data_IF_945605729171
#
_entry.id   IF_945605729171
#
_cell.length_a   1.000
_cell.length_b   1.000
_cell.length_c   1.000
_cell.angle_alpha   90.00
_cell.angle_beta   90.00
_cell.angle_gamma   90.00
#
_symmetry.space_group_name_H-M   'P 1'
#
loop_
_entity.id
_entity.type
_entity.pdbx_description
1 polymer ?
#
# COMPACT_ATOMS: atom_id res chain seq x y z
N UNK A 1 -27.36 -7.65 17.60
CA UNK A 1 -27.27 -8.18 16.43
C UNK A 1 -25.55 -8.93 16.80
N UNK A 2 -25.40 -10.43 16.36
CA UNK A 2 -23.83 -10.82 16.77
C UNK A 2 -23.35 -10.74 15.09
N UNK A 3 -22.03 -10.77 15.17
CA UNK A 3 -21.40 -10.60 13.82
C UNK A 3 -20.97 -12.00 13.48
N UNK A 4 -21.70 -13.09 13.40
CA UNK A 4 -22.02 -14.15 12.77
C UNK A 4 -23.08 -13.80 11.71
N UNK A 5 -24.09 -12.81 11.56
CA UNK A 5 -25.35 -13.15 11.25
C UNK A 5 -25.25 -12.16 10.09
N UNK A 6 -23.72 -11.49 9.50
CA UNK A 6 -23.66 -10.64 8.97
C UNK A 6 -22.60 -11.16 7.33
N UNK A 7 -22.76 -12.70 7.02
CA UNK A 7 -21.82 -12.90 6.24
C UNK A 7 -22.53 -12.41 5.03
N UNK A 8 -22.68 -11.78 4.19
CA UNK A 8 -22.79 -11.05 3.04
C UNK A 8 -21.60 -11.80 2.00
N UNK A 9 -21.55 -13.21 1.71
CA UNK A 9 -21.03 -13.69 0.91
C UNK A 9 -20.95 -12.97 -0.24
N UNK A 10 -20.26 -12.65 -0.58
CA UNK A 10 -20.19 -12.22 -2.70
C UNK A 10 -20.63 -13.45 -3.29
N UNK A 11 -21.85 -13.55 -3.13
CA UNK A 11 -22.64 -14.35 -3.77
C UNK A 11 -22.77 -13.89 -5.36
N UNK A 12 -21.39 -13.75 -6.37
CA UNK A 12 -21.17 -13.66 -7.76
C UNK A 12 -19.76 -13.03 -7.61
N UNK A 13 -18.25 -13.60 -6.82
CA UNK A 13 -17.40 -12.88 -7.44
C UNK A 13 -17.14 -13.29 -8.82
N UNK A 14 -17.75 -14.02 -9.53
CA UNK A 14 -17.47 -14.06 -11.05
C UNK A 14 -17.63 -12.83 -11.91
N UNK A 15 -17.98 -11.48 -11.27
CA UNK A 15 -17.85 -10.63 -12.06
C UNK A 15 -16.96 -9.49 -11.82
N UNK A 16 -15.67 -10.13 -11.31
CA UNK A 16 -14.62 -8.94 -11.32
C UNK A 16 -13.81 -8.52 -12.78
N UNK A 17 -14.88 -8.34 -13.49
CA UNK A 17 -14.34 -7.81 -14.71
C UNK A 17 -15.34 -6.34 -15.09
N UNK A 18 -15.99 -6.22 -13.91
CA UNK A 18 -17.34 -5.23 -13.91
C UNK A 18 -17.66 -4.31 -12.77
N UNK A 19 -17.01 -4.61 -11.22
CA UNK A 19 -17.67 -3.69 -10.32
C UNK A 19 -17.22 -2.51 -10.03
N UNK A 20 -18.10 -1.48 -9.78
CA UNK A 20 -17.61 0.05 -10.42
C UNK A 20 -16.89 0.06 -8.56
N UNK A 21 -16.40 1.30 -8.69
CA UNK A 21 -15.75 1.81 -7.41
C UNK A 21 -16.67 2.03 -6.42
N UNK A 22 -17.77 2.08 -6.64
CA UNK A 22 -18.87 2.92 -6.31
C UNK A 22 -19.18 1.25 -5.29
N UNK A 23 -19.24 0.11 -6.38
CA UNK A 23 -19.44 -1.25 -5.13
C UNK A 23 -18.21 -1.43 -4.32
N UNK A 24 -17.16 -1.40 -4.71
CA UNK A 24 -16.00 -1.61 -3.85
C UNK A 24 -16.17 -0.82 -2.28
N UNK A 25 -16.69 0.97 -2.91
CA UNK A 25 -17.31 1.33 -1.62
C UNK A 25 -18.14 0.61 -1.08
N UNK A 26 -19.19 0.24 -0.59
CA UNK A 26 -20.36 0.14 -0.13
C UNK A 26 -19.93 -1.59 0.33
N UNK A 27 -18.92 -2.09 -0.18
CA UNK A 27 -18.36 -3.39 0.67
C UNK A 27 -17.94 -2.99 2.12
N UNK A 28 -16.56 -2.05 1.85
CA UNK A 28 -15.81 -1.45 2.90
C UNK A 28 -16.74 -0.80 3.72
N UNK A 29 -17.94 -0.16 3.00
CA UNK A 29 -18.05 0.92 4.42
C UNK A 29 -19.96 0.38 4.97
N UNK A 30 -20.01 -0.97 4.52
CA UNK A 30 -21.09 -2.00 5.79
C UNK A 30 -20.88 -3.35 6.38
N UNK A 31 -21.12 -3.79 7.22
CA UNK A 31 -20.73 -4.66 8.12
C UNK A 31 -20.82 -6.03 7.14
N UNK A 32 -19.61 -6.08 6.49
CA UNK A 32 -19.54 -7.02 4.67
C UNK A 32 -18.40 -7.97 5.34
N UNK A 33 -18.42 -9.27 4.49
CA UNK A 33 -17.73 -10.03 4.86
C UNK A 33 -17.01 -9.98 3.09
N UNK A 34 -15.55 -9.60 2.71
CA UNK A 34 -15.73 -10.24 1.26
C UNK A 34 -13.98 -10.62 1.02
N UNK A 35 -13.66 -11.13 -0.16
CA UNK A 35 -12.88 -11.41 -0.76
C UNK A 35 -12.31 -11.27 -2.05
N UNK A 36 -10.99 -11.15 -2.27
CA UNK A 36 -10.53 -10.65 -3.31
C UNK A 36 -10.45 -11.53 -4.90
N UNK A 37 -10.97 -13.35 -4.24
CA UNK A 37 -11.14 -14.60 -5.05
C UNK A 37 -12.71 -14.77 -4.61
N UNK A 38 -12.64 -15.65 -5.95
CA UNK A 38 -13.79 -16.64 -5.69
C UNK A 38 -13.56 -18.20 -5.35
N UNK A 39 -14.22 -18.58 -4.71
CA UNK A 39 -13.89 -19.94 -3.86
C UNK A 39 -15.49 -20.87 -4.65
N UNK A 40 -14.92 -22.41 -5.18
CA UNK A 40 -16.27 -23.07 -5.57
C UNK A 40 -16.61 -23.78 -4.26
N UNK A 41 -17.62 -24.24 -4.83
CA UNK A 41 -18.50 -25.79 -3.90
C UNK A 41 -17.30 -26.30 -3.47
N UNK A 42 -17.28 -27.10 -2.32
CA UNK A 42 -16.11 -28.06 -1.88
C UNK A 42 -16.88 -28.74 -0.79
N UNK A 43 -15.98 -30.27 -0.73
CA UNK A 43 -16.49 -30.70 0.77
C UNK A 43 -16.17 -30.86 2.30
N UNK A 44 -16.38 -30.33 3.32
CA UNK A 44 -15.51 -30.94 4.59
C UNK A 44 -15.47 -31.87 4.84
N UNK A 45 -14.76 -31.94 6.03
CA UNK A 45 -14.25 -33.10 6.63
C UNK A 45 -15.12 -34.18 7.26
N UNK A 46 -16.16 -34.10 6.91
CA UNK A 46 -18.03 -35.02 7.13
C UNK A 46 -18.41 -35.67 5.73
N UNK A 47 -17.73 -35.45 4.60
CA UNK A 47 -18.74 -35.71 3.16
C UNK A 47 -19.95 -34.56 2.91
N UNK A 48 -19.88 -33.53 3.96
CA UNK A 48 -20.87 -32.34 3.26
C UNK A 48 -20.51 -31.78 2.54
N UNK A 49 -21.29 -30.92 1.59
CA UNK A 49 -20.87 -30.03 0.70
C UNK A 49 -21.15 -28.44 0.95
N UNK A 50 -20.06 -27.87 1.12
CA UNK A 50 -20.17 -26.61 1.88
C UNK A 50 -19.80 -25.47 0.24
N UNK A 51 -20.89 -24.42 0.55
CA UNK A 51 -20.77 -23.95 -0.34
C UNK A 51 -19.95 -22.71 -0.39
N UNK A 52 -19.14 -22.46 -1.36
CA UNK A 52 -18.66 -21.37 -1.50
C UNK A 52 -17.06 -21.42 -0.60
N UNK A 53 -17.10 -22.65 -0.08
CA UNK A 53 -15.75 -23.35 0.59
C UNK A 53 -14.67 -22.48 0.85
N UNK A 54 -14.22 -21.72 1.80
CA UNK A 54 -12.95 -21.24 2.03
C UNK A 54 -11.58 -21.75 2.06
N UNK A 55 -11.46 -22.29 0.92
CA UNK A 55 -9.73 -23.29 1.23
C UNK A 55 -8.89 -22.95 0.23
N UNK A 56 -8.07 -23.47 -0.11
CA UNK A 56 -7.14 -23.40 -1.40
C UNK A 56 -7.35 -23.88 -2.68
N UNK A 57 -7.44 -25.30 -2.24
CA UNK A 57 -8.51 -26.51 -3.00
C UNK A 57 -9.62 -25.86 -4.02
N UNK A 58 -9.99 -24.84 -3.39
CA UNK A 58 -11.27 -24.33 -4.03
C UNK A 58 -11.36 -22.91 -4.48
N UNK A 59 -10.22 -21.93 -4.70
CA UNK A 59 -9.78 -21.22 -5.07
C UNK A 59 -10.11 -21.03 -7.25
N UNK A 60 -11.37 -20.12 -7.30
CA UNK A 60 -11.60 -20.62 -8.67
C UNK A 60 -11.35 -19.40 -9.46
N UNK A 61 -10.79 -18.17 -8.83
CA UNK A 61 -10.84 -17.43 -10.01
C UNK A 61 -9.34 -16.78 -9.76
N UNK A 62 -8.78 -15.96 -11.18
CA UNK A 62 -7.78 -14.54 -10.74
C UNK A 62 -8.25 -13.45 -9.97
N UNK A 63 -7.12 -12.74 -10.28
CA UNK A 63 -7.27 -11.32 -9.16
C UNK A 63 -7.16 -10.04 -9.90
N UNK A 64 -7.02 -9.03 -9.83
CA UNK A 64 -6.69 -7.73 -9.97
C UNK A 64 -6.57 -6.71 -8.95
N UNK A 65 -7.05 -7.13 -7.63
CA UNK A 65 -7.33 -6.45 -6.46
C UNK A 65 -6.44 -6.61 -5.38
N UNK A 66 -5.41 -6.15 -4.78
CA UNK A 66 -4.76 -6.07 -3.63
C UNK A 66 -5.99 -5.49 -2.53
N UNK A 67 -6.07 -6.13 -1.92
CA UNK A 67 -6.23 -5.78 -0.24
C UNK A 67 -5.26 -5.68 0.84
N UNK A 68 -5.32 -4.85 1.25
CA UNK A 68 -4.13 -4.67 2.68
C UNK A 68 -4.69 -4.01 3.64
N UNK A 69 -4.98 -4.77 4.59
CA UNK A 69 -4.77 -4.44 6.41
C UNK A 69 -4.07 -3.76 6.92
N UNK A 70 -4.04 -2.28 7.17
CA UNK A 70 -2.67 -1.29 7.61
C UNK A 70 -3.13 -2.19 8.91
N UNK A 71 -2.23 -2.34 9.88
CA UNK A 71 -2.18 -2.50 11.19
C UNK A 71 -1.58 -1.11 12.06
N UNK A 72 -0.38 -0.28 10.97
CA UNK A 72 0.15 0.42 11.93
C UNK A 72 1.17 1.56 10.15
N UNK A 73 0.68 2.47 10.03
CA UNK A 73 1.46 3.54 9.55
C UNK A 73 1.90 4.63 10.02
N UNK A 74 3.58 4.81 9.54
CA UNK A 74 3.81 6.53 9.79
C UNK A 74 2.86 7.83 9.03
N UNK A 75 2.26 7.14 8.04
CA UNK A 75 1.48 7.94 7.36
C UNK A 75 -0.23 8.10 7.35
N UNK A 76 -0.28 9.48 7.95
CA UNK A 76 -1.89 9.06 7.90
C UNK A 76 -3.05 9.08 7.24
N UNK A 77 -4.07 7.99 6.96
CA UNK A 77 -4.99 7.74 6.41
C UNK A 77 -5.56 9.04 5.04
N UNK A 78 -5.54 10.26 4.88
CA UNK A 78 -5.48 10.99 4.31
C UNK A 78 -4.45 11.73 3.83
N UNK A 79 -3.40 11.28 4.09
CA UNK A 79 -2.18 11.51 3.62
C UNK A 79 -1.74 10.54 2.72
N UNK A 80 -1.77 9.29 2.59
CA UNK A 80 -2.04 8.31 2.01
C UNK A 80 -2.91 8.25 0.31
N UNK A 81 -4.02 8.42 0.94
CA UNK A 81 -4.79 9.05 0.17
C UNK A 81 -4.53 9.98 -1.32
N UNK A 82 -3.51 11.33 -0.80
CA UNK A 82 -2.49 12.10 -1.62
C UNK A 82 -1.87 11.85 -2.27
N UNK A 83 -1.18 10.26 -1.43
CA UNK A 83 0.15 9.76 -1.85
C UNK A 83 -0.40 8.53 -3.25
N UNK A 84 -1.78 8.57 -3.30
CA UNK A 84 -2.03 7.79 -4.17
C UNK A 84 -3.41 8.18 -5.44
N UNK A 85 -2.80 9.54 -5.59
CA UNK A 85 -4.36 10.15 -6.02
C UNK A 85 -4.23 10.40 -7.51
N UNK A 86 -3.06 9.42 -8.21
CA UNK A 86 -2.75 9.09 -9.65
C UNK A 86 -3.13 8.07 -10.11
N UNK A 87 -3.32 6.86 -8.93
CA UNK A 87 -3.64 5.60 -9.17
C UNK A 87 -5.26 5.31 -8.58
N UNK A 88 -5.88 4.53 -8.80
CA UNK A 88 -7.37 4.32 -8.63
C UNK A 88 -7.15 3.31 -7.49
N UNK A 89 -7.99 3.60 -6.36
CA UNK A 89 -7.83 3.20 -5.34
C UNK A 89 -9.17 3.73 -4.43
N UNK A 90 -9.54 2.72 -3.51
CA UNK A 90 -10.22 2.81 -2.04
C UNK A 90 -9.29 2.63 -0.83
N UNK A 91 -9.06 3.89 0.17
CA UNK A 91 -8.72 3.89 1.33
C UNK A 91 -10.17 4.11 2.05
N UNK A 92 -10.08 3.21 3.22
CA UNK A 92 -11.21 2.98 4.49
C UNK A 92 -10.54 2.95 5.74
N UNK A 93 -11.36 3.42 6.58
CA UNK A 93 -10.95 3.31 7.86
C UNK A 93 -11.52 1.88 8.54
N UNK A 94 -11.34 1.00 9.32
CA UNK A 94 -11.60 0.03 9.86
C UNK A 94 -12.86 -0.04 11.13
N UNK A 95 -12.42 -0.70 12.21
CA UNK A 95 -13.38 -0.75 13.47
C UNK A 95 -13.56 0.92 13.92
N UNK A 96 -11.97 1.13 13.92
CA UNK A 96 -12.13 2.73 14.68
C UNK A 96 -12.09 3.35 14.08
N UNK A 97 -12.83 4.78 13.59
CA UNK A 97 -12.72 5.64 12.49
C UNK A 97 -12.08 6.87 12.75
N UNK A 98 -11.60 7.10 14.61
CA UNK A 98 -10.71 8.11 15.04
C UNK A 98 -9.51 7.72 14.36
N UNK A 99 -8.89 6.47 14.56
CA UNK A 99 -7.21 5.97 14.33
C UNK A 99 -7.24 5.97 12.92
N UNK A 100 -6.51 7.28 12.45
CA UNK A 100 -6.01 7.42 11.41
C UNK A 100 -4.91 6.89 10.76
N UNK A 101 -4.12 6.22 11.43
CA UNK A 101 -2.62 5.04 11.13
C UNK A 101 -3.11 3.48 10.86
N UNK A 102 -4.65 3.31 11.10
CA UNK A 102 -5.41 2.11 10.92
C UNK A 102 -6.41 1.47 9.52
N UNK A 103 -5.88 1.41 8.33
CA UNK A 103 -6.98 1.34 7.49
C UNK A 103 -6.66 0.19 6.46
N UNK A 104 -7.73 0.25 5.70
CA UNK A 104 -7.53 -0.66 4.65
C UNK A 104 -7.11 0.01 3.05
N UNK A 105 -6.24 -0.57 2.35
CA UNK A 105 -6.68 0.45 0.91
C UNK A 105 -7.14 -1.06 0.23
N UNK A 106 -7.70 -0.64 -0.68
CA UNK A 106 -8.47 -1.18 -2.01
C UNK A 106 -7.36 -0.65 -3.17
N UNK A 107 -6.56 -1.94 -3.78
CA UNK A 107 -5.72 -1.10 -4.87
C UNK A 107 -5.29 -2.43 -6.32
N UNK A 108 -6.57 -1.46 -7.11
CA UNK A 108 -6.25 -2.17 -8.67
C UNK A 108 -5.26 -2.68 -8.91
N UNK A 109 -4.40 -3.46 -9.45
CA UNK A 109 -2.98 -3.48 -10.41
C UNK A 109 -2.97 -3.71 -11.88
N UNK A 110 -2.17 -3.33 -12.71
CA UNK A 110 -2.08 -3.60 -14.24
C UNK A 110 -1.62 -5.06 -14.05
N UNK A 111 -1.43 -5.60 -13.67
CA UNK A 111 -1.32 -7.31 -13.60
C UNK A 111 -2.26 -8.23 -12.99
N UNK A 112 -2.71 -9.42 -13.77
CA UNK A 112 -3.45 -10.76 -13.55
C UNK A 112 -2.83 -11.67 -12.28
N UNK A 113 -3.67 -11.70 -11.11
CA UNK A 113 -2.97 -12.87 -9.93
C UNK A 113 -3.73 -14.59 -10.32
N UNK A 114 -2.73 -14.79 -10.16
CA UNK A 114 -3.85 -16.78 -10.44
C UNK A 114 -3.50 -17.13 -9.15
N UNK A 115 -4.92 -17.95 -9.10
CA UNK A 115 -5.12 -18.75 -7.48
C UNK A 115 -3.76 -19.60 -7.70
N UNK A 116 -3.41 -19.81 -8.80
CA UNK A 116 -2.42 -21.24 -8.79
C UNK A 116 -0.74 -21.18 -7.98
N UNK A 117 -0.91 -19.75 -7.94
CA UNK A 117 0.48 -18.91 -7.55
C UNK A 117 0.49 -18.01 -5.96
N UNK A 118 0.30 -19.08 -4.77
CA UNK A 118 -0.10 -17.92 -3.74
C UNK A 118 0.97 -17.76 -3.72
N UNK A 119 2.98 -18.14 -4.06
CA UNK A 119 3.89 -17.45 -3.82
C UNK A 119 3.82 -16.08 -4.26
N UNK A 120 3.61 -16.08 -5.55
CA UNK A 120 3.59 -14.61 -6.04
C UNK A 120 2.70 -13.74 -5.77
N UNK A 121 1.27 -13.88 -5.14
CA UNK A 121 0.54 -13.17 -4.69
C UNK A 121 0.74 -12.68 -3.41
N UNK A 122 1.57 -13.29 -2.24
CA UNK A 122 2.12 -13.08 -1.13
C UNK A 122 3.62 -11.98 -1.19
N UNK A 123 4.07 -12.28 -2.35
CA UNK A 123 5.40 -11.81 -2.68
C UNK A 123 4.62 -10.46 -3.13
N UNK A 124 4.02 -10.34 -4.18
CA UNK A 124 3.60 -8.92 -4.54
C UNK A 124 2.79 -7.78 -3.76
N UNK A 125 1.82 -8.46 -3.06
CA UNK A 125 1.52 -7.81 -1.46
C UNK A 125 2.43 -7.20 -0.94
N UNK A 126 3.58 -8.29 0.11
CA UNK A 126 4.77 -7.76 0.51
C UNK A 126 5.68 -6.69 0.33
N UNK A 127 5.50 -6.44 -1.26
CA UNK A 127 6.94 -5.42 -2.03
C UNK A 127 5.79 -4.09 -1.72
N UNK A 128 4.74 -4.25 -2.06
CA UNK A 128 3.33 -3.11 -2.74
C UNK A 128 3.18 -2.50 -0.93
N UNK A 129 3.44 -3.38 0.16
CA UNK A 129 3.28 -2.87 1.50
C UNK A 129 4.22 -2.10 1.54
N UNK A 130 5.49 -2.56 1.24
CA UNK A 130 7.08 -1.75 1.50
C UNK A 130 6.89 -0.31 0.43
N UNK A 131 6.88 -0.85 -0.73
CA UNK A 131 6.79 0.37 -1.38
C UNK A 131 5.59 1.81 -0.73
N UNK A 132 4.65 1.16 -0.01
CA UNK A 132 3.54 2.23 0.86
C UNK A 132 3.75 2.65 1.59
N UNK A 133 5.15 2.22 2.40
CA UNK A 133 5.87 2.59 3.37
C UNK A 133 4.45 2.14 4.79
N UNK A 134 3.95 1.32 4.30
CA UNK A 134 3.29 0.57 5.66
C UNK A 134 3.52 -0.98 6.28
N UNK A 135 3.18 -1.02 7.67
CA UNK A 135 2.89 -2.33 8.20
C UNK A 135 1.43 -3.32 7.76
N UNK A 136 1.75 -3.66 7.82
CA UNK A 136 0.23 -4.74 6.98
C UNK A 136 0.53 -5.91 8.16
N UNK A 137 -1.07 -6.45 8.55
CA UNK A 137 -1.45 -7.67 9.27
C UNK A 137 -0.96 -8.77 7.71
N UNK A 138 -0.29 -10.07 8.38
CA UNK A 138 -0.03 -10.81 7.63
C UNK A 138 -1.04 -11.20 7.09
N UNK A 139 -2.12 -11.58 7.38
CA UNK A 139 -2.93 -12.23 6.51
C UNK A 139 -3.15 -11.74 5.30
N UNK A 140 -3.58 -10.31 4.93
CA UNK A 140 -3.07 -9.43 3.75
C UNK A 140 -2.45 -10.22 2.85
N UNK A 141 -1.38 -11.54 3.25
CA UNK A 141 -0.38 -11.39 2.20
C UNK A 141 -1.23 -12.89 1.64
N UNK A 142 -2.75 -13.72 2.18
CA UNK A 142 -2.94 -15.15 2.18
C UNK A 142 -4.03 -14.75 1.17
N UNK A 143 -3.69 -15.36 -0.27
CA UNK A 143 -4.79 -15.63 -1.16
C UNK A 143 -5.88 -15.95 -0.54
N UNK A 144 -6.48 -16.83 0.46
CA UNK A 144 -7.55 -17.15 1.10
C UNK A 144 -8.48 -16.38 2.05
N UNK A 145 -7.86 -15.01 2.11
CA UNK A 145 -8.44 -14.36 3.27
C UNK A 145 -9.38 -13.87 2.75
N UNK A 146 -10.26 -13.29 3.79
CA UNK A 146 -11.44 -12.46 4.14
C UNK A 146 -10.97 -11.48 4.59
N UNK A 147 -11.77 -10.16 4.27
CA UNK A 147 -11.84 -9.00 4.94
C UNK A 147 -13.11 -8.49 5.10
N UNK A 148 -13.33 -7.66 6.01
CA UNK A 148 -14.07 -7.06 6.61
C UNK A 148 -14.33 -5.36 6.59
N UNK A 149 -15.80 -5.77 5.90
CA UNK A 149 -16.37 -4.29 5.96
C UNK A 149 -16.64 -3.53 7.11
N UNK A 150 -16.85 -2.23 7.45
CA UNK A 150 -17.50 -1.71 8.10
C UNK A 150 -18.44 -0.65 8.43
N UNK A 151 -19.72 -0.68 8.86
CA UNK A 151 -21.16 0.36 8.95
C UNK A 151 -20.31 1.73 9.52
N UNK A 152 -20.11 2.87 9.00
CA UNK A 152 -19.91 4.41 9.43
C UNK A 152 -18.16 4.09 9.18
N UNK A 153 -17.54 3.48 8.33
CA UNK A 153 -16.03 3.53 7.59
C UNK A 153 -16.40 4.82 7.29
N UNK A 154 -15.09 5.51 7.51
CA UNK A 154 -14.68 6.58 6.74
C UNK A 154 -14.05 6.20 5.19
N UNK A 155 -14.06 6.85 4.15
CA UNK A 155 -13.82 6.28 2.28
C UNK A 155 -13.05 7.25 2.22
N UNK A 156 -11.95 7.07 1.23
CA UNK A 156 -11.53 7.96 0.46
C UNK A 156 -11.65 7.10 -0.87
N UNK A 157 -11.97 8.02 -2.55
CA UNK A 157 -11.60 7.02 -3.15
C UNK A 157 -11.04 8.11 -4.31
N UNK A 158 -10.12 7.65 -5.03
CA UNK A 158 -9.68 7.96 -6.70
C UNK A 158 -10.42 7.09 -7.74
N UNK A 159 -11.58 7.43 -8.14
CA UNK A 159 -11.71 6.39 -9.36
C UNK A 159 -11.35 6.77 -10.62
N UNK A 160 -10.47 8.04 -10.79
CA UNK A 160 -10.32 8.26 -12.27
C UNK A 160 -8.74 7.94 -12.47
N UNK A 161 -8.13 7.40 -11.47
CA UNK A 161 -6.64 6.77 -11.45
C UNK A 161 -6.46 5.85 -12.62
N UNK A 162 -5.09 5.94 -12.73
CA UNK A 162 -4.02 4.89 -13.61
C UNK A 162 -3.91 3.69 -12.88
N UNK A 163 -3.82 2.02 -13.23
CA UNK A 163 -3.79 1.11 -12.13
C UNK A 163 -2.58 1.23 -11.72
N UNK A 164 -2.39 0.67 -10.40
CA UNK A 164 -0.73 0.39 -9.71
C UNK A 164 -0.24 -0.97 -10.77
N UNK A 165 1.17 0.29 -11.09
CA UNK A 165 1.84 -0.30 -12.24
C UNK A 165 2.64 -1.50 -11.05
N UNK A 166 2.76 -2.81 -11.35
CA UNK A 166 3.16 -4.24 -10.36
C UNK A 166 4.54 -4.56 -11.06
N UNK A 167 4.38 -3.84 -12.27
CA UNK A 167 5.06 -5.24 -13.83
C UNK A 167 6.58 -5.50 -13.10
N UNK A 168 7.29 -4.22 -12.10
CA UNK A 168 8.87 -4.63 -12.40
C UNK A 168 8.72 -5.88 -10.50
N UNK A 169 8.40 -5.13 -10.03
CA UNK A 169 7.60 -6.22 -8.66
C UNK A 169 7.16 -7.17 -9.39
N UNK A 170 7.02 -8.00 -9.93
CA UNK A 170 6.95 -8.83 -10.49
C UNK A 170 7.58 -9.67 -11.13
N UNK A 171 8.72 -8.72 -11.88
CA UNK A 171 9.81 -9.11 -12.28
C UNK A 171 10.92 -9.69 -11.22
N UNK A 172 11.04 -9.04 -9.95
CA UNK A 172 11.65 -9.09 -9.03
C UNK A 172 11.47 -10.43 -8.01
N UNK A 173 9.98 -10.20 -7.86
CA UNK A 173 9.38 -11.68 -7.26
C UNK A 173 9.79 -12.89 -8.23
N UNK A 174 9.96 -13.30 -9.52
CA UNK A 174 10.30 -13.99 -10.56
C UNK A 174 11.44 -14.16 -10.13
N UNK A 175 12.54 -13.31 -10.08
CA UNK A 175 14.09 -13.50 -10.28
C UNK A 175 14.75 -14.05 -8.64
N UNK A 176 13.73 -13.88 -7.68
CA UNK A 176 13.99 -13.70 -6.06
C UNK A 176 15.04 -12.38 -6.17
N UNK A 177 14.51 -11.45 -7.25
CA UNK A 177 15.94 -10.27 -5.37
C UNK A 177 15.18 -9.33 -4.72
N UNK A 178 15.74 -9.88 -3.15
CA UNK A 178 15.22 -8.95 -2.47
C UNK A 178 15.37 -7.66 -2.58
N UNK A 179 13.96 -7.22 -3.15
CA UNK A 179 13.11 -6.34 -2.91
C UNK A 179 13.08 -5.30 -1.57
N UNK A 180 14.04 -5.15 -0.65
CA UNK A 180 14.04 -4.65 0.59
C UNK A 180 14.30 -3.89 0.37
N UNK A 181 13.68 -2.36 1.20
CA UNK A 181 13.75 -1.29 1.37
C UNK A 181 15.34 -1.22 2.03
N UNK A 182 16.47 -0.71 1.49
CA UNK A 182 17.58 -0.86 2.16
C UNK A 182 17.81 -0.21 3.78
N UNK A 183 17.95 -1.32 4.87
CA UNK A 183 17.66 -0.71 6.18
C UNK A 183 19.28 0.09 6.28
N UNK A 184 19.37 1.43 6.22
CA UNK A 184 19.81 2.21 6.69
C UNK A 184 20.34 2.13 7.98
N UNK A 185 21.27 1.79 8.46
CA UNK A 185 21.88 2.22 9.90
C UNK A 185 22.24 3.23 10.29
N UNK A 186 21.39 3.32 11.16
CA UNK A 186 21.83 5.17 11.89
C UNK A 186 23.17 5.28 12.28
N UNK A 187 23.58 6.35 12.06
CA UNK A 187 24.95 6.76 11.99
C UNK A 187 25.34 6.22 13.76
N UNK A 188 26.06 5.55 14.64
CA UNK A 188 26.16 5.27 15.46
C UNK A 188 26.94 6.16 16.48
N UNK A 189 27.31 7.65 15.92
CA UNK A 189 28.27 8.52 16.51
C UNK A 189 27.68 10.34 15.47
N UNK A 190 28.02 11.29 16.59
CA UNK A 190 27.59 12.40 15.54
C UNK A 190 28.45 13.02 14.75
N UNK A 191 29.78 12.47 14.51
CA UNK A 191 30.84 12.59 13.39
C UNK A 191 30.34 11.68 12.25
N UNK A 192 29.68 10.44 12.30
CA UNK A 192 29.48 9.70 11.38
C UNK A 192 28.41 10.18 10.89
N UNK A 193 27.23 10.75 12.13
CA UNK A 193 26.09 11.29 11.26
C UNK A 193 26.16 12.81 10.65
N UNK A 194 26.80 13.50 11.24
CA UNK A 194 27.10 15.03 10.16
C UNK A 194 28.32 14.33 9.09
N UNK A 195 28.80 13.24 8.86
CA UNK A 195 29.71 12.62 7.34
C UNK A 195 29.18 12.19 6.64
N UNK A 196 27.51 11.56 6.65
CA UNK A 196 26.93 10.82 6.18
C UNK A 196 25.40 12.23 5.30
N UNK A 197 25.30 12.80 6.52
CA UNK A 197 24.40 13.61 6.39
C UNK A 197 25.00 14.63 4.89
N UNK A 198 26.66 15.57 4.99
CA UNK A 198 27.27 16.06 4.04
C UNK A 198 27.64 15.74 2.98
N UNK A 199 27.53 13.90 2.66
CA UNK A 199 27.57 13.24 1.86
C UNK A 199 26.16 13.17 1.10
N UNK A 200 25.31 12.87 1.29
CA UNK A 200 24.23 13.59 1.02
C UNK A 200 23.63 14.56 0.55
N UNK A 201 24.11 15.64 1.56
CA UNK A 201 24.84 17.23 0.62
C UNK A 201 24.88 17.47 -0.46
N UNK A 202 25.72 17.09 -0.32
CA UNK A 202 26.99 17.16 -1.86
C UNK A 202 26.40 15.72 -3.11
N UNK A 203 25.57 14.80 -2.58
CA UNK A 203 25.24 13.93 -4.01
C UNK A 203 23.75 13.54 -3.83
N UNK A 204 22.58 14.43 -3.39
CA UNK A 204 21.74 14.21 -3.81
C UNK A 204 20.72 13.13 -4.72
N UNK A 205 21.37 13.60 -5.88
CA UNK A 205 20.74 13.04 -7.05
C UNK A 205 20.97 11.46 -7.05
N UNK A 206 22.14 11.65 -6.51
CA UNK A 206 22.95 9.58 -6.71
C UNK A 206 22.36 9.10 -5.63
N UNK A 207 21.91 9.67 -4.36
CA UNK A 207 21.56 8.89 -3.10
C UNK A 207 20.00 8.81 -3.24
N UNK A 208 19.47 9.41 -3.98
CA UNK A 208 17.74 9.72 -4.24
C UNK A 208 17.64 9.39 -5.55
N UNK A 209 18.43 8.57 -6.51
CA UNK A 209 18.28 8.42 -7.28
C UNK A 209 16.99 7.52 -8.22
N UNK A 210 16.46 7.47 -6.90
CA UNK A 210 15.12 6.27 -7.10
C UNK A 210 14.06 7.47 -6.57
N UNK A 211 13.98 8.46 -6.51
CA UNK A 211 13.17 9.43 -6.53
C UNK A 211 13.38 10.38 -7.82
N UNK A 212 14.46 11.05 -8.58
CA UNK A 212 14.46 11.10 -9.52
C UNK A 212 14.26 10.25 -11.15
N UNK A 213 14.38 8.89 -10.85
CA UNK A 213 13.52 8.21 -11.76
C UNK A 213 12.52 6.96 -11.29
N UNK A 214 11.68 7.72 -10.62
CA UNK A 214 10.57 7.15 -10.06
C UNK A 214 9.42 6.93 -10.91
N UNK A 215 8.88 6.06 -10.71
CA UNK A 215 7.61 5.88 -11.78
C UNK A 215 6.37 6.97 -12.03
N UNK A 216 6.32 7.49 -13.06
CA UNK A 216 5.05 8.03 -12.47
C UNK A 216 3.66 8.04 -11.46
N UNK A 217 3.43 9.08 -10.87
CA UNK A 217 2.52 9.08 -10.26
C UNK A 217 3.12 8.29 -8.92
N UNK A 218 4.18 7.80 -8.61
CA UNK A 218 4.72 7.17 -7.38
C UNK A 218 5.60 8.41 -6.57
N UNK A 219 5.85 9.72 -7.34
CA UNK A 219 6.39 10.63 -6.60
C UNK A 219 6.30 10.98 -5.43
N UNK A 220 4.92 11.24 -4.68
CA UNK A 220 5.10 11.24 -3.41
C UNK A 220 5.00 9.97 -2.47
N UNK A 221 5.43 9.08 -3.10
CA UNK A 221 6.00 7.39 -2.09
C UNK A 221 7.73 7.81 -1.74
N UNK A 222 8.23 8.41 -3.14
CA UNK A 222 9.33 8.27 -3.34
C UNK A 222 10.23 9.11 -2.53
N UNK A 223 9.21 10.56 -2.44
CA UNK A 223 9.88 11.36 -1.29
C UNK A 223 9.34 11.44 -0.15
N UNK A 224 8.18 10.47 0.67
CA UNK A 224 8.23 10.17 1.99
C UNK A 224 9.23 9.11 2.02
N UNK A 225 9.45 8.22 1.18
CA UNK A 225 10.74 7.41 1.80
C UNK A 225 12.12 7.70 1.53
N UNK A 226 12.29 9.49 0.70
CA UNK A 226 13.31 10.23 1.20
C UNK A 226 13.45 10.94 2.30
N UNK A 227 12.30 11.09 2.78
CA UNK A 227 11.92 11.64 4.16
C UNK A 227 12.26 10.89 5.39
N UNK A 228 11.79 9.01 5.24
CA UNK A 228 12.45 8.87 6.57
C UNK A 228 13.86 8.26 6.19
N UNK A 229 14.28 8.09 5.05
CA UNK A 229 15.89 7.94 5.00
C UNK A 229 16.90 9.46 5.39
N UNK A 230 16.67 10.20 5.00
CA UNK A 230 16.97 11.54 6.02
C UNK A 230 16.37 11.49 7.66
N UNK A 231 15.68 11.17 7.92
CA UNK A 231 15.53 10.92 9.12
C UNK A 231 16.22 10.18 10.23
N UNK A 232 16.25 8.95 9.39
CA UNK A 232 16.97 7.77 9.83
C UNK A 232 18.55 8.71 10.18
N UNK A 233 19.49 9.17 9.02
CA UNK A 233 20.14 9.75 9.27
C UNK A 233 20.25 11.24 9.82
N UNK A 234 19.07 11.83 10.69
CA UNK A 234 19.11 12.50 11.37
C UNK A 234 19.35 14.20 11.07
N UNK A 235 18.76 14.35 9.73
CA UNK A 235 19.11 15.56 9.19
C UNK A 235 17.87 16.60 10.10
N UNK A 236 18.70 17.90 9.92
CA UNK A 236 17.63 18.55 11.13
C UNK A 236 16.77 19.42 10.05
N UNK A 237 15.85 20.25 10.59
CA UNK A 237 14.41 20.80 9.83
C UNK A 237 14.91 21.39 8.41
N UNK A 238 16.15 22.27 8.53
CA UNK A 238 16.41 22.84 7.29
C UNK A 238 17.03 22.67 6.51
N UNK A 239 18.02 21.17 6.67
CA UNK A 239 18.52 20.07 5.50
C UNK A 239 17.67 19.52 5.29
N UNK A 240 16.59 19.15 5.51
CA UNK A 240 15.74 17.98 5.32
C UNK A 240 14.71 19.21 3.97
N UNK A 241 14.49 20.19 4.58
CA UNK A 241 13.28 20.90 3.17
C UNK A 241 14.44 21.25 2.04
N UNK A 242 15.57 21.82 2.56
CA UNK A 242 16.36 21.70 1.51
C UNK A 242 16.29 20.63 0.37
N UNK A 243 17.03 19.57 0.77
CA UNK A 243 16.76 18.64 -0.10
C UNK A 243 15.44 18.40 -0.31
N UNK A 244 14.17 18.07 0.35
CA UNK A 244 13.10 17.83 -0.74
C UNK A 244 12.68 19.06 -1.47
N UNK A 245 12.85 20.06 -1.43
CA UNK A 245 12.53 21.20 -2.46
C UNK A 245 13.55 20.72 -3.52
N UNK A 246 14.79 20.58 -3.30
CA UNK A 246 15.93 20.28 -4.38
C UNK A 246 15.49 18.83 -5.46
N UNK A 247 15.35 18.11 -4.37
CA UNK A 247 14.61 16.78 -5.40
C UNK A 247 13.21 17.17 -6.31
N UNK A 248 12.19 17.77 -6.22
CA UNK A 248 11.65 18.11 -6.50
C UNK A 248 11.88 18.92 -7.82
N UNK A 249 12.78 19.98 -7.51
CA UNK A 249 12.78 20.86 -9.00
C UNK A 249 13.79 20.17 -9.88
N UNK A 250 13.99 19.06 -9.79
CA UNK A 250 15.05 18.30 -10.84
C UNK A 250 13.88 17.34 -10.95
N UNK A 251 12.57 17.05 -11.33
CA UNK A 251 11.92 16.44 -12.05
C UNK A 251 11.21 17.81 -13.22
N UNK A 252 11.13 16.79 -14.51
CA UNK A 252 10.57 18.35 -15.51
C UNK A 252 9.00 18.56 -15.40
N UNK A 253 8.55 17.78 -14.57
CA UNK A 253 7.26 18.14 -13.69
C UNK A 253 7.54 17.62 -12.74
N UNK A 254 7.65 19.14 -12.14
CA UNK A 254 8.05 19.45 -10.63
C UNK A 254 6.19 19.14 -9.69
N UNK A 255 6.46 18.10 -8.66
CA UNK A 255 5.35 17.66 -8.06
C UNK A 255 4.86 19.37 -7.33
N UNK A 256 3.53 19.58 -7.41
CA UNK A 256 2.66 20.79 -6.78
C UNK A 256 3.21 21.13 -5.59
N UNK A 257 3.48 22.52 -5.42
CA UNK A 257 3.86 22.90 -3.90
C UNK A 257 3.50 22.97 -2.76
N UNK A 258 1.57 22.58 -3.24
CA UNK A 258 0.92 21.87 -1.89
C UNK A 258 1.08 20.82 -1.24
N UNK A 259 1.44 19.22 -3.00
CA UNK A 259 1.75 18.36 -2.22
C UNK A 259 3.50 18.43 -1.92
N UNK A 260 3.91 18.89 -2.39
CA UNK A 260 5.14 18.92 -1.86
C UNK A 260 5.61 19.53 -0.03
N UNK A 261 4.69 20.61 0.44
CA UNK A 261 4.52 21.51 1.44
C UNK A 261 3.82 20.14 2.20
N UNK A 262 2.94 19.53 2.12
CA UNK A 262 2.31 18.27 3.13
C UNK A 262 3.38 17.10 3.50
N UNK A 263 4.45 16.91 2.29
CA UNK A 263 5.22 15.65 2.65
C UNK A 263 5.68 16.61 4.03
N UNK A 264 6.62 17.62 3.10
CA UNK A 264 7.29 18.49 4.13
C UNK A 264 7.17 18.43 5.70
N UNK A 265 5.84 19.09 5.75
CA UNK A 265 5.21 19.08 7.00
C UNK A 265 4.29 17.85 7.55
N UNK A 266 4.37 16.59 6.98
CA UNK A 266 4.10 15.71 7.45
C UNK A 266 5.70 14.66 8.29
N UNK A 267 6.66 15.32 7.43
CA UNK A 267 8.15 14.52 8.37
C UNK A 267 8.53 15.37 9.06
N UNK A 268 8.84 17.12 8.95
CA UNK A 268 9.62 18.27 9.50
C UNK A 268 9.35 17.42 10.81
N UNK A 269 8.55 17.14 11.58
CA UNK A 269 8.44 17.38 13.37
C UNK A 269 8.95 15.50 13.39
N UNK A 270 9.64 15.19 12.80
CA UNK A 270 10.13 14.06 12.74
C UNK A 270 11.77 14.23 13.17
N UNK A 271 12.06 15.15 12.31
CA UNK A 271 13.61 15.91 11.87
C UNK A 271 13.90 16.03 13.23
N UNK A 272 15.24 16.04 13.96
CA UNK A 272 16.05 16.67 15.03
C UNK A 272 16.09 18.36 14.61
#
# INVERSE_FOLDING_TARGET
MVKADRTKHLAGFELYKGMSMNQLVQLVSTDTIFSTFKYDDGENKHGEIVKMRRSRDTIASSTKLLVIDVDESTTPIHQMHEYLKEFKHIIATTSNVDNKHKFRILLPINVELKSDDPQMYKCIVKNVCESLLVKYDPASMVDIQAFFGYEGAQTFVTEEGELFDVTDIVSDCISNKEVGIPKIEAPKSPAAQKKAIESVMANALTVFDYVINCNKGTGSLSMARASLHMKDLGFNKTQYRQVIVYLNSCWQNSMDENRVSGIIDQYIQEMK
#
